data_IF_882284628790
#
_entry.id   IF_882284628790
#
_cell.length_a   1.000
_cell.length_b   1.000
_cell.length_c   1.000
_cell.angle_alpha   90.00
_cell.angle_beta   90.00
_cell.angle_gamma   90.00
#
_symmetry.space_group_name_H-M   'P 1'
#
loop_
_entity.id
_entity.type
_entity.pdbx_description
1 polymer ?
#
# COMPACT_ATOMS: atom_id res chain seq x y z
N UNK A 1 -7.96 -2.21 -45.24
CA UNK A 1 -6.41 -1.93 -45.52
C UNK A 1 -5.93 -1.98 -43.45
N UNK A 2 -5.61 -2.56 -42.76
CA UNK A 2 -4.88 -2.60 -41.85
C UNK A 2 -3.73 -1.59 -41.34
N UNK A 3 -3.96 -0.09 -41.12
CA UNK A 3 -2.67 0.28 -41.32
C UNK A 3 -2.14 0.38 -38.97
N UNK A 4 -1.11 -0.14 -39.39
CA UNK A 4 -0.37 0.02 -38.12
C UNK A 4 0.91 0.39 -37.87
N UNK A 5 0.89 1.85 -37.94
CA UNK A 5 2.11 2.62 -37.92
C UNK A 5 2.59 2.18 -36.77
N UNK A 6 4.42 2.41 -36.84
CA UNK A 6 4.87 2.29 -35.45
C UNK A 6 4.50 3.75 -34.87
N UNK A 7 4.51 4.16 -33.66
CA UNK A 7 4.61 4.94 -32.57
C UNK A 7 6.48 5.11 -31.68
N UNK A 8 6.38 5.97 -31.98
CA UNK A 8 8.06 6.78 -31.42
C UNK A 8 8.07 6.70 -30.24
N UNK A 9 8.78 5.95 -29.31
CA UNK A 9 8.41 5.76 -27.76
C UNK A 9 8.83 7.04 -27.32
N UNK A 10 9.35 8.06 -27.68
CA UNK A 10 10.01 9.50 -27.18
C UNK A 10 8.14 10.21 -27.20
N UNK A 11 6.98 9.96 -27.74
CA UNK A 11 5.72 10.98 -27.91
C UNK A 11 4.90 9.96 -27.04
N UNK A 12 5.01 8.68 -26.42
CA UNK A 12 4.35 8.24 -25.52
C UNK A 12 4.19 8.92 -23.89
N UNK A 13 3.19 9.52 -23.44
CA UNK A 13 3.16 9.89 -22.42
C UNK A 13 3.83 8.90 -21.22
N UNK A 14 4.78 9.20 -20.57
CA UNK A 14 5.79 8.85 -19.26
C UNK A 14 4.65 8.84 -17.73
N UNK A 15 5.13 7.87 -17.46
CA UNK A 15 4.14 7.67 -15.97
C UNK A 15 5.19 8.81 -15.16
N UNK A 16 6.16 9.84 -15.74
CA UNK A 16 6.49 10.93 -14.82
C UNK A 16 5.55 12.24 -14.97
N UNK A 17 4.36 12.22 -16.39
CA UNK A 17 3.59 13.38 -16.65
C UNK A 17 2.40 13.25 -15.58
N UNK A 18 2.25 12.40 -14.78
CA UNK A 18 0.91 12.08 -14.11
C UNK A 18 0.84 12.69 -12.68
N UNK A 19 -0.28 13.99 -12.70
CA UNK A 19 -0.13 13.93 -11.77
C UNK A 19 -0.48 12.92 -10.19
N UNK A 20 0.53 12.86 -9.51
CA UNK A 20 0.30 11.21 -8.65
C UNK A 20 -0.72 12.23 -7.07
N UNK A 21 -1.52 11.64 -6.63
CA UNK A 21 -1.98 11.63 -5.47
C UNK A 21 -1.55 10.57 -4.42
N UNK A 22 -1.19 12.02 -3.51
CA UNK A 22 -0.57 11.15 -1.91
C UNK A 22 -1.70 10.54 -1.47
N UNK A 23 -1.41 9.30 -0.51
CA UNK A 23 -1.93 8.61 0.62
C UNK A 23 -2.50 9.54 1.74
N UNK A 24 -2.96 8.78 2.55
CA UNK A 24 -3.37 10.17 3.72
C UNK A 24 -2.19 10.54 4.65
N UNK A 25 -2.00 11.47 5.46
CA UNK A 25 -1.23 12.00 5.99
C UNK A 25 -0.78 10.99 7.17
N UNK A 26 -2.43 10.78 7.53
CA UNK A 26 -2.28 9.23 9.44
C UNK A 26 -1.65 8.51 8.86
N UNK A 27 -1.77 7.95 7.69
CA UNK A 27 -0.95 6.64 7.02
C UNK A 27 0.66 5.98 7.80
N UNK A 28 1.03 7.24 7.56
CA UNK A 28 2.59 6.91 8.68
C UNK A 28 2.39 6.76 10.27
N UNK A 29 1.60 7.53 10.53
CA UNK A 29 1.52 7.31 11.89
C UNK A 29 1.13 5.68 12.48
N UNK A 30 0.35 5.70 11.96
CA UNK A 30 -0.94 4.16 11.73
C UNK A 30 0.53 2.95 11.68
N UNK A 31 0.87 2.97 10.40
CA UNK A 31 1.98 2.31 10.12
C UNK A 31 2.78 2.51 11.36
N UNK A 32 3.64 3.49 11.93
CA UNK A 32 4.66 3.39 13.29
C UNK A 32 3.98 3.06 14.67
N UNK A 33 3.28 2.95 14.97
CA UNK A 33 2.31 2.62 15.88
C UNK A 33 2.12 1.18 15.76
N UNK A 34 1.69 0.44 14.25
CA UNK A 34 1.81 -1.14 14.11
C UNK A 34 3.11 -1.92 14.58
N UNK A 35 3.92 -0.97 14.05
CA UNK A 35 5.49 -1.36 14.21
C UNK A 35 5.98 -1.37 15.52
N UNK A 36 5.48 -0.15 15.78
CA UNK A 36 5.82 -0.17 17.77
C UNK A 36 4.89 -1.20 18.57
N UNK A 37 3.91 -1.54 18.52
CA UNK A 37 2.95 -2.67 19.16
C UNK A 37 3.89 -4.05 18.90
N UNK A 38 4.05 -4.14 17.70
CA UNK A 38 4.94 -5.73 17.15
C UNK A 38 5.97 -5.88 18.40
N UNK A 39 7.02 -4.49 17.78
CA UNK A 39 8.58 -4.33 18.82
C UNK A 39 8.46 -4.41 19.96
N UNK A 40 7.06 -3.53 20.75
CA UNK A 40 6.54 -3.55 21.96
C UNK A 40 6.53 -5.32 22.59
N UNK A 41 5.89 -5.86 21.95
CA UNK A 41 5.47 -7.75 22.37
C UNK A 41 6.85 -8.42 21.85
N UNK A 42 7.55 -8.01 21.12
CA UNK A 42 8.75 -8.86 20.85
C UNK A 42 9.81 -8.82 22.27
N UNK A 43 9.63 -7.65 22.43
CA UNK A 43 10.52 -7.02 23.36
C UNK A 43 10.44 -7.47 24.97
N UNK A 44 9.06 -7.90 24.82
CA UNK A 44 8.48 -8.35 26.61
C UNK A 44 8.91 -9.83 26.35
N UNK A 45 8.33 -10.84 25.00
CA UNK A 45 8.93 -12.24 24.66
C UNK A 45 10.30 -12.09 25.23
N UNK A 46 11.10 -11.20 24.25
CA UNK A 46 12.28 -11.94 24.84
C UNK A 46 13.25 -11.42 26.25
N UNK A 47 12.37 -10.42 26.64
CA UNK A 47 13.12 -10.15 27.99
C UNK A 47 12.23 -11.37 28.99
N UNK A 48 11.56 -11.70 29.19
CA UNK A 48 10.51 -12.67 30.08
C UNK A 48 11.54 -13.72 29.91
N UNK A 49 11.39 -14.53 28.01
CA UNK A 49 12.54 -15.71 27.74
C UNK A 49 13.87 -15.21 28.67
N UNK A 50 14.82 -14.68 28.15
CA UNK A 50 15.82 -13.82 28.75
C UNK A 50 15.83 -14.68 30.45
N UNK A 51 14.87 -13.83 31.11
CA UNK A 51 15.01 -14.29 32.55
C UNK A 51 14.66 -15.32 33.34
N UNK A 52 13.68 -16.15 32.37
CA UNK A 52 13.00 -17.90 32.63
C UNK A 52 14.39 -18.29 32.86
N UNK A 53 15.07 -18.21 31.09
CA UNK A 53 15.86 -19.41 30.63
C UNK A 53 17.60 -19.21 31.98
N UNK A 54 17.59 -18.04 32.44
CA UNK A 54 18.55 -17.71 33.30
C UNK A 54 19.54 -17.36 32.03
N UNK A 55 19.71 -16.84 31.18
CA UNK A 55 20.75 -16.25 29.60
C UNK A 55 22.31 -15.13 30.13
N UNK A 56 22.95 -16.12 29.73
CA UNK A 56 24.10 -14.94 30.50
C UNK A 56 24.06 -13.83 29.73
N UNK A 57 24.26 -12.69 30.60
CA UNK A 57 24.11 -10.77 30.82
C UNK A 57 24.62 -10.77 29.16
N UNK A 58 25.57 -10.97 28.76
CA UNK A 58 26.40 -10.40 27.35
C UNK A 58 25.64 -10.51 26.40
N UNK A 59 25.47 -11.98 26.16
CA UNK A 59 24.55 -12.07 24.83
C UNK A 59 23.43 -11.26 24.90
N UNK A 60 22.77 -11.41 26.13
CA UNK A 60 21.05 -10.84 25.98
C UNK A 60 21.45 -9.38 26.10
N UNK A 61 22.67 -7.86 26.21
CA UNK A 61 23.13 -6.69 26.05
C UNK A 61 23.16 -6.77 24.52
N UNK A 62 24.06 -7.55 24.01
CA UNK A 62 24.09 -7.19 22.30
C UNK A 62 22.92 -7.81 21.47
N UNK A 63 22.32 -8.75 21.73
CA UNK A 63 20.71 -8.93 21.12
C UNK A 63 19.98 -7.75 21.30
N UNK A 64 19.62 -7.10 22.22
CA UNK A 64 19.15 -6.08 22.93
C UNK A 64 19.85 -4.35 22.32
N UNK A 65 20.83 -4.72 22.15
CA UNK A 65 21.44 -3.25 21.40
C UNK A 65 20.75 -3.07 20.02
N UNK A 66 21.04 -4.25 19.19
CA UNK A 66 20.88 -5.09 17.94
C UNK A 66 19.27 -4.99 17.92
N UNK A 67 18.34 -5.16 18.79
CA UNK A 67 17.13 -5.14 18.62
C UNK A 67 16.47 -3.86 18.89
N UNK A 68 16.87 -2.69 19.14
CA UNK A 68 16.96 -1.22 19.48
C UNK A 68 16.99 -0.63 18.07
N UNK A 69 18.60 -1.13 17.49
CA UNK A 69 18.84 -0.29 16.65
C UNK A 69 17.77 -0.79 15.10
N UNK A 70 17.71 -2.00 15.16
CA UNK A 70 16.19 -2.08 14.00
C UNK A 70 15.48 -2.14 14.13
N UNK A 71 15.11 -1.82 15.19
CA UNK A 71 13.46 -1.17 15.96
C UNK A 71 13.23 0.34 15.30
N UNK A 72 14.59 1.36 15.52
CA UNK A 72 14.71 2.25 15.38
C UNK A 72 14.67 2.58 13.92
N UNK A 73 15.83 2.02 12.97
CA UNK A 73 15.46 1.26 11.38
C UNK A 73 14.17 1.09 11.10
N UNK A 74 13.18 0.58 11.37
CA UNK A 74 12.02 0.10 11.42
C UNK A 74 11.17 0.89 11.61
N UNK A 75 10.81 1.91 12.88
CA UNK A 75 10.22 2.68 13.05
C UNK A 75 10.13 4.00 12.36
N UNK A 76 11.65 4.23 11.45
CA UNK A 76 12.19 5.43 10.45
C UNK A 76 11.69 4.91 8.74
N UNK A 77 11.34 3.62 8.63
CA UNK A 77 10.90 3.08 7.39
C UNK A 77 9.46 3.87 6.87
N UNK A 78 8.51 4.03 7.46
CA UNK A 78 7.33 5.06 6.62
C UNK A 78 7.77 6.46 6.33
N UNK A 79 8.30 6.73 7.09
CA UNK A 79 8.68 8.04 6.72
C UNK A 79 9.39 7.99 5.16
N UNK A 80 9.91 7.54 4.58
CA UNK A 80 10.49 7.12 3.31
C UNK A 80 9.55 6.49 2.43
N UNK A 81 9.05 5.20 3.65
CA UNK A 81 8.68 4.16 1.98
C UNK A 81 6.73 5.42 1.74
N UNK A 82 6.55 5.38 2.82
CA UNK A 82 4.68 6.26 2.12
C UNK A 82 5.13 7.32 1.27
N UNK A 83 5.89 8.28 1.00
CA UNK A 83 5.97 9.39 0.15
C UNK A 83 6.09 8.81 -1.07
N UNK A 84 6.83 7.32 -1.71
CA UNK A 84 6.89 6.95 -2.59
C UNK A 84 5.90 6.48 -3.00
N UNK A 85 4.48 6.03 -2.44
CA UNK A 85 3.62 5.69 -3.10
C UNK A 85 2.04 6.73 -3.13
N UNK A 86 1.41 6.55 -4.02
CA UNK A 86 0.53 7.25 -4.22
C UNK A 86 -0.16 6.64 -6.03
N UNK A 87 -1.31 7.30 -6.25
CA UNK A 87 -2.08 6.36 -7.18
C UNK A 87 -2.47 7.77 -7.79
N UNK A 88 -3.25 7.48 -9.30
CA UNK A 88 -3.88 8.44 -9.87
C UNK A 88 -4.97 7.91 -10.80
N UNK A 89 -5.92 8.40 -10.68
CA UNK A 89 -7.20 8.27 -11.25
C UNK A 89 -7.87 9.03 -12.44
N UNK A 90 -7.65 7.73 -13.87
CA UNK A 90 -7.96 8.91 -15.15
C UNK A 90 -8.87 7.74 -15.37
N UNK A 91 -9.78 8.74 -16.88
CA UNK A 91 -11.01 8.40 -17.10
C UNK A 91 -10.97 6.59 -17.79
N UNK A 92 -10.46 6.04 -17.91
CA UNK A 92 -10.50 4.39 -18.19
C UNK A 92 -9.65 3.57 -17.13
N UNK A 93 -8.92 4.01 -16.36
CA UNK A 93 -8.00 3.23 -15.24
C UNK A 93 -7.54 4.07 -13.84
N UNK A 94 -7.01 2.94 -13.28
CA UNK A 94 -6.49 3.70 -11.89
C UNK A 94 -4.95 2.85 -12.14
N UNK A 95 -3.91 3.64 -11.42
CA UNK A 95 -3.02 3.76 -11.57
C UNK A 95 -2.32 3.93 -10.36
N UNK A 96 -1.22 2.98 -10.18
CA UNK A 96 -1.00 3.26 -8.14
C UNK A 96 0.76 2.60 -8.64
N UNK A 97 1.35 3.30 -7.69
CA UNK A 97 2.78 3.34 -7.96
C UNK A 97 2.93 3.20 -6.42
N UNK A 98 4.02 2.38 -5.80
CA UNK A 98 5.02 1.75 -4.87
C UNK A 98 6.25 1.14 -4.47
N UNK A 99 6.72 1.05 -3.35
CA UNK A 99 8.16 0.82 -3.58
C UNK A 99 9.06 2.05 -3.58
N UNK A 100 10.05 1.69 -2.44
CA UNK A 100 11.04 2.13 -2.05
C UNK A 100 12.98 1.57 -3.25
N UNK A 101 12.83 0.57 -2.49
CA UNK A 101 13.67 -0.16 -3.75
C UNK A 101 13.07 -0.87 -4.63
N UNK A 102 12.35 -1.81 -4.80
CA UNK A 102 11.75 -2.13 -5.74
C UNK A 102 10.47 -1.58 -6.35
N UNK A 103 10.99 -0.43 -7.54
CA UNK A 103 9.15 0.31 -7.83
C UNK A 103 8.56 -0.54 -8.65
N UNK A 104 7.56 -0.61 -8.21
CA UNK A 104 6.63 -0.46 -9.63
C UNK A 104 5.31 -0.02 -9.36
N UNK A 105 4.66 -0.21 -10.75
CA UNK A 105 3.81 0.62 -11.06
C UNK A 105 2.85 0.08 -11.83
N UNK A 106 1.45 -0.29 -11.39
CA UNK A 106 0.44 -1.21 -11.60
C UNK A 106 -1.10 -0.33 -12.47
N UNK A 107 -1.09 -0.30 -13.62
CA UNK A 107 -2.29 0.22 -14.17
C UNK A 107 -3.47 -0.49 -13.96
N UNK A 108 -4.52 -0.35 -13.62
CA UNK A 108 -5.87 -1.52 -13.84
C UNK A 108 -6.82 -0.65 -14.70
N UNK A 109 -7.40 -1.11 -15.83
CA UNK A 109 -8.32 -0.46 -16.98
C UNK A 109 -10.01 -0.90 -15.93
N UNK A 110 -10.80 -0.05 -15.73
CA UNK A 110 -12.07 -0.58 -15.11
C UNK A 110 -13.08 -1.11 -16.06
N UNK A 111 -12.87 -1.32 -16.92
CA UNK A 111 -13.25 -2.24 -18.00
C UNK A 111 -12.56 -4.06 -17.60
N UNK A 112 -11.83 -4.17 -16.69
CA UNK A 112 -11.42 -5.41 -16.05
C UNK A 112 -12.14 -5.77 -14.89
N UNK A 113 -12.17 -4.74 -14.02
CA UNK A 113 -12.54 -4.75 -12.82
C UNK A 113 -14.00 -5.71 -12.39
N UNK A 114 -13.80 -6.73 -11.73
CA UNK A 114 -15.36 -7.58 -12.09
C UNK A 114 -16.00 -7.06 -10.33
N UNK A 115 -14.55 -7.08 -9.14
CA UNK A 115 -14.87 -6.77 -7.93
C UNK A 115 -14.40 -5.53 -7.43
N UNK A 116 -14.61 -4.68 -6.35
CA UNK A 116 -14.18 -3.59 -5.73
C UNK A 116 -14.44 -3.67 -3.86
N UNK A 117 -13.26 -4.05 -3.30
CA UNK A 117 -13.30 -4.01 -1.69
C UNK A 117 -12.98 -2.86 -1.02
N UNK A 118 -13.38 -2.40 -0.48
CA UNK A 118 -13.08 -1.52 1.34
C UNK A 118 -13.11 -2.18 2.21
N UNK A 119 -11.82 -2.14 2.78
CA UNK A 119 -11.68 -2.92 4.08
C UNK A 119 -10.97 -1.71 5.23
N UNK A 120 -11.14 -1.68 6.41
CA UNK A 120 -10.72 -1.30 7.58
C UNK A 120 -10.23 -2.26 8.90
N UNK A 121 -9.05 -2.14 9.21
CA UNK A 121 -9.09 -2.53 10.17
C UNK A 121 -9.30 -1.39 11.43
N UNK A 122 -9.50 -2.35 12.81
CA UNK A 122 -9.84 -1.70 14.08
C UNK A 122 -8.85 -0.20 14.26
N UNK A 123 -7.36 -0.48 13.72
CA UNK A 123 -6.35 0.55 13.66
C UNK A 123 -6.68 1.50 12.45
N UNK A 124 -7.14 1.23 11.25
CA UNK A 124 -7.33 1.92 10.13
C UNK A 124 -8.17 3.19 10.36
N UNK A 125 -9.88 2.24 11.17
CA UNK A 125 -11.16 3.09 11.98
C UNK A 125 -10.01 4.51 12.64
N UNK A 126 -9.55 3.93 13.23
CA UNK A 126 -9.12 5.49 14.62
C UNK A 126 -8.42 6.56 14.08
N UNK A 127 -7.32 5.67 13.08
CA UNK A 127 -7.00 7.09 12.08
C UNK A 127 -7.85 7.54 10.41
N UNK A 128 -8.86 7.08 10.56
CA UNK A 128 -9.73 7.40 9.56
C UNK A 128 -9.21 7.34 8.07
N UNK A 129 -8.50 5.93 8.11
CA UNK A 129 -8.34 5.16 6.72
C UNK A 129 -8.84 3.69 6.24
N UNK A 130 -8.61 3.36 4.89
CA UNK A 130 -9.15 2.72 4.54
C UNK A 130 -8.46 1.66 3.54
N UNK A 131 -8.04 1.30 2.94
CA UNK A 131 -7.76 0.27 2.15
C UNK A 131 -9.07 -0.51 0.88
N UNK A 132 -8.06 0.18 -0.30
CA UNK A 132 -9.09 -0.04 -1.29
C UNK A 132 -8.76 -1.45 -1.87
N UNK A 133 -9.58 -2.41 -2.54
CA UNK A 133 -8.65 -3.60 -3.14
C UNK A 133 -9.30 -3.79 -4.50
N UNK A 134 -9.32 -4.00 -5.41
CA UNK A 134 -9.62 -4.08 -7.07
C UNK A 134 -9.40 -5.76 -7.46
N UNK A 135 -10.20 -5.98 -7.83
CA UNK A 135 -9.99 -7.60 -8.40
C UNK A 135 -10.41 -7.78 -10.18
N UNK A 136 -9.31 -8.06 -10.40
CA UNK A 136 -10.23 -8.25 -12.27
C UNK A 136 -10.02 -10.12 -12.65
N UNK A 137 -10.98 -10.10 -13.89
CA UNK A 137 -10.79 -11.09 -14.54
C UNK A 137 -9.59 -12.25 -14.38
N UNK A 138 -9.47 -13.12 -14.09
CA UNK A 138 -8.00 -14.17 -13.91
C UNK A 138 -7.17 -13.94 -12.82
N UNK A 139 -7.58 -13.06 -11.69
CA UNK A 139 -6.18 -12.99 -11.13
C UNK A 139 -6.68 -13.58 -9.46
N UNK A 140 -6.15 -14.00 -8.57
CA UNK A 140 -6.26 -14.96 -7.47
C UNK A 140 -6.21 -14.11 -6.40
N UNK A 141 -5.99 -13.11 -5.95
CA UNK A 141 -5.62 -12.73 -4.46
C UNK A 141 -5.57 -11.07 -4.53
N UNK A 142 -6.39 -10.34 -5.19
CA UNK A 142 -6.53 -8.88 -5.52
C UNK A 142 -5.52 -7.89 -6.50
N UNK A 143 -5.47 -7.71 -7.80
CA UNK A 143 -4.76 -7.97 -8.79
C UNK A 143 -4.39 -6.02 -8.52
N UNK A 144 -4.74 -5.29 -6.78
CA UNK A 144 -4.58 -4.06 -6.60
C UNK A 144 -5.15 -3.22 -5.43
N UNK A 145 -4.26 -3.06 -4.40
CA UNK A 145 -4.53 -2.90 -2.92
C UNK A 145 -3.76 -1.62 -2.95
N UNK A 146 -3.89 -0.68 -2.70
CA UNK A 146 -4.37 0.47 -2.41
C UNK A 146 -4.02 0.92 -0.58
N UNK A 147 -3.38 0.52 0.33
CA UNK A 147 -3.67 1.28 1.57
C UNK A 147 -3.22 2.31 2.14
N UNK A 148 -3.71 2.79 2.92
CA UNK A 148 -3.58 4.19 3.46
C UNK A 148 -4.39 5.12 2.97
N UNK A 149 -5.93 5.19 2.24
CA UNK A 149 -6.67 6.32 1.77
C UNK A 149 -6.90 6.90 3.00
N UNK A 150 -8.01 8.09 2.89
CA UNK A 150 -8.67 8.27 3.92
C UNK A 150 -9.91 7.80 2.97
N UNK A 151 -11.08 7.54 4.61
CA UNK A 151 -12.14 6.68 4.40
C UNK A 151 -12.79 7.38 3.38
N UNK A 152 -13.45 8.34 3.31
CA UNK A 152 -14.07 9.06 2.26
C UNK A 152 -14.04 8.98 0.87
N UNK A 153 -12.65 9.12 0.99
CA UNK A 153 -11.96 8.90 -0.69
C UNK A 153 -11.87 7.84 -1.13
N UNK A 154 -11.51 6.19 -0.22
CA UNK A 154 -11.64 5.34 -0.88
C UNK A 154 -13.37 4.77 -0.97
N UNK A 155 -14.39 5.44 -0.17
CA UNK A 155 -15.34 4.79 -0.44
C UNK A 155 -15.96 5.51 -1.99
N UNK A 156 -15.24 6.68 -2.43
CA UNK A 156 -15.94 7.45 -3.62
C UNK A 156 -15.22 6.68 -4.52
N UNK A 157 -13.80 6.29 -4.24
CA UNK A 157 -13.03 5.29 -6.09
C UNK A 157 -13.89 4.35 -5.94
N UNK A 158 -14.40 3.41 -4.89
CA UNK A 158 -15.32 2.48 -4.99
C UNK A 158 -16.42 2.34 -5.59
N UNK A 159 -17.39 3.63 -5.38
CA UNK A 159 -18.22 3.90 -6.11
C UNK A 159 -18.10 4.44 -7.30
N UNK A 160 -17.09 4.71 -7.49
CA UNK A 160 -16.71 6.05 -8.97
C UNK A 160 -16.04 4.39 -10.01
N UNK A 161 -15.19 3.64 -9.05
CA UNK A 161 -14.50 2.58 -10.24
C UNK A 161 -16.25 1.23 -10.28
N UNK A 162 -16.82 1.34 -9.59
CA UNK A 162 -18.11 0.32 -9.83
C UNK A 162 -18.45 0.85 -11.11
N UNK A 163 -19.40 2.25 -11.09
CA UNK A 163 -19.78 2.40 -12.19
C UNK A 163 -18.93 2.91 -13.51
N UNK A 164 -17.94 3.12 -13.63
CA UNK A 164 -17.25 2.54 -14.84
C UNK A 164 -16.94 1.41 -15.06
N UNK A 165 -17.16 0.32 -14.37
CA UNK A 165 -17.16 -0.98 -14.63
C UNK A 165 -17.97 -1.27 -15.65
N UNK A 166 -19.48 -1.25 -14.71
CA UNK A 166 -20.53 -1.74 -15.12
C UNK A 166 -21.15 -0.40 -16.48
N UNK A 167 -20.64 0.54 -16.77
CA UNK A 167 -21.20 1.12 -17.72
C UNK A 167 -20.20 0.16 -19.17
N UNK A 168 -18.91 0.03 -18.81
CA UNK A 168 -18.26 -0.82 -19.76
C UNK A 168 -18.88 -1.97 -20.30
N UNK A 169 -19.38 -2.68 -19.66
CA UNK A 169 -19.93 -3.78 -19.95
C UNK A 169 -21.67 -3.53 -20.60
N UNK A 170 -22.33 -2.47 -20.37
CA UNK A 170 -23.68 -2.07 -20.82
C UNK A 170 -23.17 -1.75 -22.27
N UNK A 171 -22.16 -1.08 -22.52
CA UNK A 171 -21.71 -0.37 -23.96
C UNK A 171 -20.76 -1.99 -24.97
N UNK A 172 -20.19 -2.95 -24.44
CA UNK A 172 -20.08 -3.75 -24.90
C UNK A 172 -20.81 -5.11 -25.73
#
# INVERSE_FOLDING_TARGET
MFQNPEIALDSLPGAEDLEWQSLHPNYKRRLRLQIALVLLVLAVVLTAGSVILNFPRLPVLLLTSLWVFLGAALLGWPIYSVPRKGYVVRDKDIVFRSGVIWRSVTAIPFNRVQHVETSNTPFDRRYNIATLQLFTAGGSSGDLKIDGLGRDTAEQLRVFTLKKAGASIENA
#
